data_IF_855898083942
#
_entry.id   IF_855898083942
#
_cell.length_a   1.000
_cell.length_b   1.000
_cell.length_c   1.000
_cell.angle_alpha   90.00
_cell.angle_beta   90.00
_cell.angle_gamma   90.00
#
_symmetry.space_group_name_H-M   'P 1'
#
loop_
_entity.id
_entity.type
_entity.pdbx_description
1 polymer ?
#
# COMPACT_ATOMS: atom_id res chain seq x y z
N UNK A 1 25.69 47.23 9.84
CA UNK A 1 26.39 48.49 9.10
C UNK A 1 26.36 47.62 7.02
N UNK A 2 25.83 48.07 6.47
CA UNK A 2 25.78 47.67 5.41
C UNK A 2 26.52 48.23 4.62
N UNK A 3 27.17 47.87 3.58
CA UNK A 3 27.37 48.17 2.18
C UNK A 3 26.70 48.04 0.82
N UNK A 4 25.98 48.80 0.24
CA UNK A 4 25.47 48.93 -1.02
C UNK A 4 25.86 48.08 -2.31
N UNK A 5 24.81 47.86 -3.18
CA UNK A 5 25.19 47.87 -4.96
C UNK A 5 26.01 48.78 -5.54
N UNK A 6 26.41 48.65 -6.92
CA UNK A 6 26.01 49.09 -7.82
C UNK A 6 25.58 48.27 -8.94
N UNK A 7 24.59 48.74 -10.16
CA UNK A 7 24.04 48.21 -11.54
C UNK A 7 25.50 49.11 -11.69
N UNK A 8 24.94 47.92 -13.23
CA UNK A 8 25.13 48.96 -14.51
C UNK A 8 24.49 48.10 -16.25
N UNK A 9 24.10 48.56 -16.58
CA UNK A 9 23.18 48.79 -17.92
C UNK A 9 23.56 48.92 -19.16
N UNK A 10 23.15 48.34 -19.91
CA UNK A 10 23.62 48.35 -21.27
C UNK A 10 24.32 48.13 -22.60
N UNK A 11 24.11 47.37 -23.45
CA UNK A 11 24.16 48.36 -24.67
C UNK A 11 23.62 47.24 -25.93
N UNK A 12 22.71 47.50 -26.38
CA UNK A 12 22.79 46.68 -27.87
C UNK A 12 23.57 46.81 -29.35
N UNK A 13 23.92 45.98 -30.27
CA UNK A 13 23.99 46.10 -31.43
C UNK A 13 23.60 44.92 -32.31
N UNK A 14 22.68 45.82 -33.18
CA UNK A 14 22.14 44.10 -33.96
C UNK A 14 23.26 44.63 -35.70
N UNK A 15 22.54 44.04 -36.12
CA UNK A 15 22.88 44.10 -38.11
C UNK A 15 23.81 42.66 -38.87
N UNK A 16 23.26 42.15 -39.78
CA UNK A 16 22.24 42.52 -40.61
C UNK A 16 22.50 41.06 -41.64
N UNK A 17 21.56 40.62 -42.15
CA UNK A 17 21.27 39.72 -43.41
C UNK A 17 22.39 39.55 -44.49
N UNK A 18 22.25 38.33 -45.13
CA UNK A 18 23.12 38.03 -46.08
C UNK A 18 22.73 36.37 -46.46
N UNK A 19 21.86 36.41 -47.94
CA UNK A 19 21.55 35.55 -48.31
C UNK A 19 22.30 34.98 -49.54
N UNK A 20 22.08 33.27 -49.44
CA UNK A 20 22.55 33.22 -50.95
C UNK A 20 22.57 31.57 -51.13
N UNK A 21 21.52 31.19 -52.49
CA UNK A 21 20.60 30.40 -52.78
C UNK A 21 22.20 29.83 -53.81
N UNK A 22 22.37 28.63 -54.16
CA UNK A 22 22.62 27.43 -55.07
C UNK A 22 22.44 26.34 -54.84
N UNK A 23 21.45 25.58 -55.63
CA UNK A 23 21.79 24.65 -56.37
C UNK A 23 21.84 22.95 -56.37
N UNK A 24 20.90 22.67 -56.57
CA UNK A 24 20.68 20.96 -56.38
C UNK A 24 21.83 20.02 -57.45
N UNK A 25 22.30 19.06 -56.63
CA UNK A 25 23.29 17.68 -57.18
C UNK A 25 22.58 16.74 -56.95
N UNK A 26 22.01 15.92 -57.69
CA UNK A 26 21.41 14.39 -57.44
C UNK A 26 22.96 13.32 -56.65
N UNK A 27 22.75 13.11 -56.10
CA UNK A 27 23.73 11.85 -55.72
C UNK A 27 23.41 10.67 -55.38
N UNK A 28 22.66 9.56 -55.37
CA UNK A 28 22.55 8.11 -54.94
C UNK A 28 23.66 7.28 -54.10
N UNK A 29 23.77 7.63 -52.47
CA UNK A 29 24.84 6.94 -52.02
C UNK A 29 24.09 6.38 -51.23
N UNK A 30 24.02 5.00 -50.88
CA UNK A 30 23.17 4.47 -49.88
C UNK A 30 24.93 4.08 -48.96
N UNK A 31 24.17 5.13 -47.83
CA UNK A 31 25.59 5.22 -46.65
C UNK A 31 23.85 5.36 -45.64
N UNK A 32 24.82 4.37 -44.66
CA UNK A 32 23.58 3.84 -43.18
C UNK A 32 23.89 4.78 -42.33
N UNK A 33 22.35 5.65 -41.89
CA UNK A 33 22.26 6.37 -40.93
C UNK A 33 22.54 5.75 -39.72
N UNK A 34 23.45 6.43 -38.77
CA UNK A 34 24.44 6.14 -37.13
C UNK A 34 22.85 6.33 -36.68
N UNK A 35 22.78 4.90 -36.39
CA UNK A 35 21.46 5.21 -34.99
C UNK A 35 21.75 5.67 -33.91
N UNK A 36 20.72 6.85 -33.88
CA UNK A 36 20.78 7.45 -32.81
C UNK A 36 20.26 6.18 -31.53
N UNK A 37 20.79 5.65 -31.08
CA UNK A 37 20.53 4.45 -30.09
C UNK A 37 19.87 5.59 -28.58
N UNK A 38 19.44 6.03 -28.48
CA UNK A 38 18.70 6.19 -27.77
C UNK A 38 18.21 5.26 -26.78
N UNK A 39 18.32 5.38 -25.15
CA UNK A 39 17.80 4.23 -24.58
C UNK A 39 16.86 3.48 -25.00
N UNK A 40 17.24 2.26 -25.56
CA UNK A 40 16.17 1.32 -26.22
C UNK A 40 14.49 1.36 -25.01
N UNK A 41 13.76 1.59 -25.64
CA UNK A 41 12.69 1.64 -24.85
C UNK A 41 12.51 -0.45 -24.34
N UNK A 42 12.00 -0.50 -23.25
CA UNK A 42 12.49 -1.76 -22.50
C UNK A 42 11.50 -3.04 -23.36
N UNK A 43 11.75 -3.98 -23.78
CA UNK A 43 10.96 -5.00 -24.77
C UNK A 43 9.79 -5.41 -24.28
N UNK A 44 9.14 -4.41 -23.72
CA UNK A 44 7.44 -4.65 -23.35
C UNK A 44 6.48 -3.36 -23.57
N UNK A 45 6.62 -2.65 -24.51
CA UNK A 45 5.43 -1.71 -24.94
C UNK A 45 4.59 -1.65 -25.24
N UNK A 46 3.65 -3.09 -25.01
CA UNK A 46 2.01 -2.74 -24.62
C UNK A 46 2.21 -3.23 -23.36
N UNK A 47 3.11 -3.84 -22.47
CA UNK A 47 3.22 -3.75 -20.90
C UNK A 47 3.37 -2.38 -20.36
N UNK A 48 3.95 -1.73 -20.90
CA UNK A 48 4.55 -0.16 -20.33
C UNK A 48 3.50 0.30 -20.97
N UNK A 49 2.46 0.67 -22.02
CA UNK A 49 1.23 1.12 -22.25
C UNK A 49 0.13 0.87 -20.75
N UNK A 50 0.28 -0.53 -20.90
CA UNK A 50 -0.52 -0.82 -19.92
C UNK A 50 -0.79 -0.20 -18.66
N UNK A 51 0.86 -0.67 -17.86
CA UNK A 51 1.29 -0.07 -16.55
C UNK A 51 0.75 1.33 -16.55
N UNK A 52 1.38 2.44 -17.38
CA UNK A 52 1.07 3.84 -17.69
C UNK A 52 -0.43 3.89 -17.30
N UNK A 53 -1.72 3.27 -18.07
CA UNK A 53 -2.86 3.54 -18.50
C UNK A 53 -3.26 3.15 -17.07
N UNK A 54 -2.97 2.01 -16.10
CA UNK A 54 -3.56 1.13 -15.05
C UNK A 54 -3.06 2.65 -13.17
N UNK A 55 -2.01 2.86 -13.99
CA UNK A 55 -1.13 4.08 -12.49
C UNK A 55 -2.00 5.03 -12.44
N UNK A 56 -2.01 5.91 -13.69
CA UNK A 56 -3.07 7.04 -14.15
C UNK A 56 -4.24 6.66 -13.73
N UNK A 57 -5.12 5.86 -13.70
CA UNK A 57 -6.31 5.31 -13.22
C UNK A 57 -6.35 5.68 -11.58
N UNK A 58 -5.10 4.71 -11.05
CA UNK A 58 -5.31 4.31 -9.66
C UNK A 58 -4.41 5.75 -8.76
N UNK A 59 -4.09 7.00 -9.90
CA UNK A 59 -3.74 8.02 -9.33
C UNK A 59 -4.72 9.04 -9.25
N UNK A 60 -5.88 9.16 -9.83
CA UNK A 60 -6.98 9.51 -9.44
C UNK A 60 -7.46 10.35 -8.77
N UNK A 61 -7.89 11.18 -8.29
CA UNK A 61 -8.49 12.25 -7.08
C UNK A 61 -10.17 11.75 -7.11
N UNK A 62 -10.81 10.93 -8.14
CA UNK A 62 -11.95 10.60 -7.82
C UNK A 62 -11.60 9.54 -6.52
N UNK A 63 -12.13 10.14 -5.30
CA UNK A 63 -12.67 8.77 -4.23
C UNK A 63 -13.97 8.93 -3.48
N UNK A 64 -15.02 9.65 -4.66
CA UNK A 64 -16.64 9.33 -3.48
C UNK A 64 -16.64 7.66 -3.58
N UNK A 65 -17.57 7.95 -2.32
CA UNK A 65 -17.97 6.16 -1.77
C UNK A 65 -18.74 5.46 -3.11
N UNK A 66 -18.16 4.50 -3.26
CA UNK A 66 -19.26 3.68 -4.02
C UNK A 66 -19.38 2.29 -3.30
N UNK A 67 -19.48 2.13 -1.84
CA UNK A 67 -19.28 0.90 -1.14
C UNK A 67 -21.45 0.97 -0.79
N UNK A 68 -21.23 -0.11 0.58
CA UNK A 68 -23.22 -0.02 0.56
C UNK A 68 -23.67 1.48 1.10
N UNK A 69 -24.46 1.35 0.73
CA UNK A 69 -26.18 2.55 0.55
C UNK A 69 -27.15 1.99 1.46
N UNK A 70 -27.16 1.22 1.82
CA UNK A 70 -28.19 0.35 2.76
C UNK A 70 -28.08 -1.07 3.68
N UNK A 71 -28.22 -1.52 4.53
CA UNK A 71 -28.38 -2.49 5.60
C UNK A 71 -29.06 -2.18 6.85
N UNK A 72 -28.72 -2.79 7.66
CA UNK A 72 -29.53 -3.27 9.06
C UNK A 72 -29.12 -1.78 10.01
N UNK A 73 -30.58 -1.85 10.49
CA UNK A 73 -30.37 -0.45 11.61
C UNK A 73 -29.15 -0.78 12.73
N UNK A 74 -28.54 -0.21 13.64
CA UNK A 74 -27.75 -0.84 14.27
C UNK A 74 -28.44 -1.89 15.40
N UNK A 75 -27.78 -3.01 15.45
CA UNK A 75 -28.41 -3.93 16.71
C UNK A 75 -27.75 -3.08 18.40
N UNK A 76 -28.37 -2.99 19.18
CA UNK A 76 -27.71 -2.27 20.43
C UNK A 76 -26.74 -3.57 21.79
N UNK A 77 -26.33 -2.63 22.11
CA UNK A 77 -25.75 -3.55 23.26
C UNK A 77 -24.69 -3.96 22.88
N UNK A 78 -23.76 -4.50 21.78
CA UNK A 78 -23.24 -5.05 21.12
C UNK A 78 -21.30 -5.03 21.98
N UNK A 79 -20.94 -5.98 22.07
CA UNK A 79 -19.12 -6.10 22.48
C UNK A 79 -18.13 -6.74 21.69
N UNK A 80 -17.15 -5.54 20.79
CA UNK A 80 -16.33 -6.68 19.92
C UNK A 80 -14.50 -6.57 20.84
N UNK A 81 -14.20 -7.73 20.52
CA UNK A 81 -12.64 -7.78 20.89
C UNK A 81 -11.94 -7.89 19.36
N UNK A 82 -10.86 -6.59 19.10
CA UNK A 82 -10.30 -6.57 18.55
C UNK A 82 -8.60 -7.68 19.00
N UNK A 83 -8.61 -8.46 18.23
CA UNK A 83 -7.19 -9.44 18.21
C UNK A 83 -6.31 -8.96 17.56
N UNK A 84 -5.07 -8.30 17.30
CA UNK A 84 -4.11 -7.41 16.79
C UNK A 84 -3.15 -8.76 16.30
N UNK A 85 -2.62 -8.65 15.30
CA UNK A 85 -1.33 -9.47 15.15
C UNK A 85 -0.02 -9.09 15.77
N UNK A 86 0.16 -7.58 15.53
CA UNK A 86 0.96 -6.87 16.92
C UNK A 86 0.48 -4.96 16.80
N UNK A 87 0.21 -4.71 17.20
CA UNK A 87 0.42 -3.38 17.56
C UNK A 87 1.03 -2.26 17.03
N UNK A 88 2.07 -2.67 16.81
CA UNK A 88 3.89 -2.22 15.99
C UNK A 88 3.20 -1.86 14.87
N UNK A 89 2.96 -2.76 14.07
CA UNK A 89 2.12 -2.80 12.55
C UNK A 89 1.36 -1.60 12.42
N UNK A 90 1.32 -0.28 11.52
CA UNK A 90 0.44 0.97 11.15
C UNK A 90 -0.60 0.53 11.29
N UNK A 91 -0.88 -0.19 10.05
CA UNK A 91 -2.15 -0.93 9.50
C UNK A 91 -2.62 -1.69 10.22
N UNK A 92 -2.47 -2.83 11.18
CA UNK A 92 -3.26 -3.32 12.22
C UNK A 92 -3.91 -2.04 13.13
N UNK A 93 -2.66 -1.25 13.48
CA UNK A 93 -3.20 -0.77 14.26
C UNK A 93 -4.21 0.79 14.08
N UNK A 94 -4.22 1.02 12.35
CA UNK A 94 -5.24 1.89 11.81
C UNK A 94 -6.68 1.53 11.65
N UNK A 95 -6.56 0.16 10.93
CA UNK A 95 -8.28 -0.29 11.23
C UNK A 95 -8.50 -0.56 12.76
N UNK A 96 -7.94 -1.28 13.51
CA UNK A 96 -8.16 -1.23 15.16
C UNK A 96 -8.88 -0.17 15.52
N UNK A 97 -7.95 1.70 15.04
CA UNK A 97 -8.30 2.89 15.43
C UNK A 97 -9.85 3.13 14.83
N UNK A 98 -10.08 2.86 13.21
CA UNK A 98 -11.23 2.69 12.69
C UNK A 98 -12.30 2.18 13.30
N UNK A 99 -12.64 0.56 13.77
CA UNK A 99 -13.21 -0.25 14.64
C UNK A 99 -13.98 0.61 15.67
N UNK A 100 -12.91 1.27 16.73
CA UNK A 100 -13.67 1.57 17.63
C UNK A 100 -14.02 3.34 17.12
N UNK A 101 -13.73 3.82 16.50
CA UNK A 101 -14.54 5.23 15.89
C UNK A 101 -15.73 4.83 15.89
N UNK A 102 -16.24 3.35 14.53
CA UNK A 102 -17.32 3.40 14.01
C UNK A 102 -18.07 2.26 14.99
N UNK A 103 -17.57 1.69 16.00
CA UNK A 103 -17.96 0.98 17.17
C UNK A 103 -18.95 1.91 18.12
N UNK A 104 -18.09 3.10 18.68
CA UNK A 104 -18.42 4.51 19.21
C UNK A 104 -19.75 5.07 18.92
N UNK A 105 -19.65 5.37 17.06
CA UNK A 105 -20.63 5.91 16.73
C UNK A 105 -22.41 5.34 16.70
N UNK A 106 -22.37 3.98 17.05
CA UNK A 106 -23.62 3.14 17.16
C UNK A 106 -23.62 2.39 19.14
N UNK A 107 -23.01 2.97 19.99
CA UNK A 107 -23.17 2.83 21.37
C UNK A 107 -22.03 1.66 21.72
N UNK A 108 -21.33 0.87 20.66
CA UNK A 108 -20.65 -0.37 20.45
C UNK A 108 -19.50 -0.16 21.98
N UNK A 109 -18.82 -1.36 22.87
CA UNK A 109 -17.67 -1.14 23.10
C UNK A 109 -16.10 -2.25 22.13
N UNK A 110 -15.21 -1.39 22.46
CA UNK A 110 -14.20 -2.33 21.87
C UNK A 110 -13.18 -2.36 22.85
N UNK A 111 -12.27 -3.64 22.65
CA UNK A 111 -11.46 -4.07 23.35
C UNK A 111 -10.62 -4.65 22.41
N UNK A 112 -9.44 -4.08 22.33
CA UNK A 112 -8.01 -4.21 21.79
C UNK A 112 -7.43 -5.38 22.45
N UNK A 113 -6.59 -6.30 21.83
CA UNK A 113 -5.71 -7.49 22.60
C UNK A 113 -4.52 -7.83 21.56
N UNK A 114 -2.93 -7.13 22.29
CA UNK A 114 -2.22 -7.18 21.49
C UNK A 114 -1.81 -8.87 21.13
N UNK A 115 -1.48 -9.21 19.97
CA UNK A 115 -0.79 -10.91 19.89
C UNK A 115 0.97 -10.89 19.90
N UNK A 116 1.49 -9.05 20.02
CA UNK A 116 2.65 -9.41 20.38
C UNK A 116 3.96 -9.76 19.06
N UNK A 117 3.23 -10.12 17.61
CA UNK A 117 4.06 -10.78 16.30
C UNK A 117 4.39 -12.03 16.72
N UNK A 118 4.25 -12.87 17.79
CA UNK A 118 4.33 -14.05 17.80
C UNK A 118 3.14 -14.76 17.79
N UNK A 119 3.29 -16.35 17.44
CA UNK A 119 2.76 -17.16 17.15
C UNK A 119 1.69 -17.57 18.47
N UNK A 120 2.71 -17.51 19.51
CA UNK A 120 2.14 -17.61 21.16
C UNK A 120 1.59 -16.52 21.41
N UNK A 121 1.84 -15.65 21.46
CA UNK A 121 0.98 -14.25 21.70
C UNK A 121 -0.21 -14.10 20.87
N UNK A 122 -0.32 -14.92 19.89
CA UNK A 122 -1.42 -14.52 18.61
C UNK A 122 -2.44 -15.43 19.26
N UNK A 123 -1.37 -17.23 19.45
CA UNK A 123 -2.49 -17.86 20.06
C UNK A 123 -3.27 -17.75 21.60
N UNK A 124 -2.56 -16.80 22.58
CA UNK A 124 -2.72 -16.67 23.92
C UNK A 124 -4.15 -15.79 23.70
N UNK A 125 -3.93 -14.56 22.85
CA UNK A 125 -4.70 -13.21 22.49
C UNK A 125 -6.10 -13.94 22.14
N UNK A 126 -6.21 -14.69 21.42
CA UNK A 126 -7.44 -15.26 20.70
C UNK A 126 -7.90 -16.00 21.19
N UNK A 127 -7.16 -16.98 22.42
CA UNK A 127 -7.88 -17.98 23.58
C UNK A 127 -8.62 -16.59 25.04
N UNK A 128 -7.80 -15.64 24.99
CA UNK A 128 -8.37 -14.63 25.84
C UNK A 128 -9.72 -14.09 25.37
N UNK A 129 -9.64 -13.41 24.20
CA UNK A 129 -10.90 -12.97 23.38
C UNK A 129 -12.20 -14.02 23.51
N UNK A 130 -12.13 -15.37 23.53
CA UNK A 130 -13.22 -16.48 23.27
C UNK A 130 -13.35 -16.07 24.74
N UNK A 131 -12.87 -16.37 25.88
CA UNK A 131 -12.56 -16.56 26.88
C UNK A 131 -13.75 -15.34 27.60
N UNK A 132 -13.33 -14.15 27.05
CA UNK A 132 -14.69 -12.65 27.58
C UNK A 132 -16.07 -12.84 26.56
N UNK A 133 -16.25 -13.92 25.97
CA UNK A 133 -17.45 -13.83 25.48
C UNK A 133 -17.97 -12.96 24.76
N UNK A 134 -17.18 -11.76 24.14
CA UNK A 134 -17.97 -10.62 23.03
C UNK A 134 -18.61 -11.33 22.03
N UNK A 135 -19.72 -10.07 21.60
CA UNK A 135 -20.90 -10.18 20.50
C UNK A 135 -19.71 -11.02 19.82
N UNK A 136 -18.66 -10.51 19.20
CA UNK A 136 -17.79 -10.54 17.94
C UNK A 136 -16.61 -10.52 18.47
N UNK A 137 -15.81 -11.17 17.52
CA UNK A 137 -13.92 -11.04 17.20
C UNK A 137 -13.60 -10.48 15.97
N UNK A 138 -12.81 -9.61 15.92
CA UNK A 138 -11.78 -9.19 14.63
C UNK A 138 -10.49 -10.04 14.86
N UNK A 139 -10.20 -10.86 13.22
CA UNK A 139 -9.16 -11.40 13.22
C UNK A 139 -8.07 -10.06 12.46
N UNK A 140 -7.13 -9.49 13.23
CA UNK A 140 -6.31 -8.38 12.73
C UNK A 140 -5.17 -8.70 12.33
N UNK A 141 -5.21 -8.48 11.03
CA UNK A 141 -3.73 -8.82 10.32
C UNK A 141 -2.64 -10.05 10.73
N UNK A 142 -3.67 -11.34 10.51
CA UNK A 142 -2.88 -12.92 11.09
C UNK A 142 -3.65 -13.41 10.42
N UNK A 143 -2.91 -15.01 9.84
CA UNK A 143 -3.58 -16.27 9.54
C UNK A 143 -4.27 -16.81 10.78
N UNK A 144 -5.67 -17.29 10.94
CA UNK A 144 -5.45 -17.82 11.95
C UNK A 144 -5.90 -19.35 11.84
N UNK A 145 -5.38 -19.58 10.90
CA UNK A 145 -5.32 -21.32 10.78
C UNK A 145 -4.21 -21.81 11.72
N UNK A 146 -3.45 -21.42 12.23
CA UNK A 146 -2.60 -21.65 13.03
C UNK A 146 -3.05 -21.61 14.56
N UNK A 147 -4.60 -21.10 14.80
CA UNK A 147 -5.23 -21.10 15.68
C UNK A 147 -6.60 -21.70 15.73
N UNK A 148 -6.28 -23.20 14.73
CA UNK A 148 -7.79 -23.63 14.46
C UNK A 148 -8.65 -23.68 15.66
N UNK A 149 -7.88 -24.35 16.93
CA UNK A 149 -9.26 -24.59 18.62
C UNK A 149 -9.69 -23.18 18.86
N UNK A 150 -9.18 -22.09 18.70
CA UNK A 150 -9.73 -20.97 19.21
C UNK A 150 -10.45 -20.94 18.07
N UNK A 151 -10.24 -20.82 17.19
CA UNK A 151 -11.69 -20.42 16.26
C UNK A 151 -12.97 -21.86 16.02
N UNK A 152 -12.51 -22.73 16.58
CA UNK A 152 -13.75 -23.83 16.63
C UNK A 152 -14.10 -23.70 17.88
N UNK A 153 -13.16 -23.21 19.02
CA UNK A 153 -14.40 -22.35 20.49
C UNK A 153 -15.02 -20.86 19.73
N UNK A 154 -14.66 -20.31 19.21
CA UNK A 154 -15.64 -19.52 18.89
C UNK A 154 -17.04 -19.91 18.13
N UNK A 155 -16.61 -20.65 17.15
CA UNK A 155 -18.09 -20.77 15.93
C UNK A 155 -18.75 -21.47 17.67
N UNK A 156 -18.01 -22.67 18.53
CA UNK A 156 -19.08 -23.23 19.14
C UNK A 156 -19.77 -22.48 20.06
N UNK A 157 -19.42 -21.27 20.29
CA UNK A 157 -19.90 -20.69 21.19
C UNK A 157 -20.91 -19.67 20.51
N UNK A 158 -20.79 -19.29 19.07
CA UNK A 158 -21.75 -19.02 18.12
C UNK A 158 -21.17 -17.57 18.45
N UNK A 159 -19.84 -17.04 18.78
CA UNK A 159 -19.47 -15.67 18.12
C UNK A 159 -18.37 -15.43 16.72
N UNK A 160 -19.49 -14.88 16.09
CA UNK A 160 -18.70 -14.58 14.89
C UNK A 160 -17.63 -13.90 14.29
N UNK A 161 -17.09 -14.58 13.87
CA UNK A 161 -15.25 -13.64 13.30
C UNK A 161 -15.43 -13.37 12.21
N UNK A 162 -14.85 -11.71 11.92
CA UNK A 162 -14.51 -11.10 11.28
C UNK A 162 -12.80 -10.56 10.87
N UNK A 163 -12.47 -11.11 9.61
CA UNK A 163 -11.19 -10.71 9.48
C UNK A 163 -10.83 -9.72 8.56
N UNK A 164 -9.31 -9.08 9.26
CA UNK A 164 -8.87 -8.10 7.88
C UNK A 164 -7.71 -8.59 7.80
N UNK A 165 -7.17 -9.04 6.50
CA UNK A 165 -6.46 -9.63 6.18
C UNK A 165 -5.95 -11.19 6.60
N UNK A 166 -6.88 -11.37 6.87
CA UNK A 166 -6.57 -12.64 7.79
C UNK A 166 -7.12 -14.16 6.79
N UNK A 167 -7.13 -14.04 5.60
CA UNK A 167 -7.22 -14.74 4.16
C UNK A 167 -6.64 -13.70 3.35
N UNK A 168 -6.10 -14.51 1.70
CA UNK A 168 -5.92 -13.84 0.79
C UNK A 168 -7.22 -12.80 -0.17
N UNK A 169 -8.26 -14.01 -0.05
CA UNK A 169 -9.50 -13.31 -0.91
C UNK A 169 -10.48 -13.07 0.35
N UNK A 170 -11.25 -11.41 -0.11
CA UNK A 170 -12.28 -10.87 0.45
C UNK A 170 -13.71 -11.68 0.51
N UNK A 171 -14.11 -11.44 1.45
CA UNK A 171 -15.60 -12.39 1.68
C UNK A 171 -15.62 -13.10 2.59
N UNK A 172 -16.59 -14.14 2.50
CA UNK A 172 -16.90 -15.19 3.63
C UNK A 172 -15.92 -16.59 3.44
N UNK A 173 -15.57 -16.78 4.71
CA UNK A 173 -14.67 -17.82 4.06
C UNK A 173 -15.47 -19.54 5.21
N UNK A 174 -14.75 -20.26 4.39
CA UNK A 174 -15.58 -21.31 5.41
C UNK A 174 -13.87 -22.13 6.16
N UNK A 175 -13.06 -22.19 5.51
CA UNK A 175 -11.69 -23.16 6.46
C UNK A 175 -10.50 -21.69 6.32
N UNK A 176 -10.21 -20.74 7.67
CA UNK A 176 -11.10 -20.83 8.39
C UNK A 176 -12.47 -20.15 8.26
N UNK A 177 -13.15 -20.08 9.36
CA UNK A 177 -14.73 -20.05 9.32
C UNK A 177 -14.59 -18.56 9.97
N UNK A 178 -14.72 -18.11 8.75
CA UNK A 178 -15.23 -16.42 8.96
C UNK A 178 -16.30 -15.77 8.28
N UNK A 179 -17.15 -15.15 9.06
CA UNK A 179 -18.32 -14.30 9.00
C UNK A 179 -17.95 -13.75 7.24
N UNK A 180 -16.80 -12.88 7.06
CA UNK A 180 -16.53 -12.35 6.06
C UNK A 180 -14.92 -12.12 6.82
N UNK A 181 -14.08 -11.29 5.24
CA UNK A 181 -12.52 -11.03 5.44
C UNK A 181 -12.64 -9.62 4.71
N UNK A 182 -12.72 -8.79 5.60
CA UNK A 182 -12.69 -7.53 5.17
C UNK A 182 -11.13 -7.18 4.37
N UNK A 183 -10.83 -6.99 3.53
CA UNK A 183 -9.86 -6.69 2.49
C UNK A 183 -9.58 -6.18 0.86
N UNK A 184 -8.79 -5.56 0.46
CA UNK A 184 -8.69 -5.37 -1.04
C UNK A 184 -8.02 -6.51 -1.62
N UNK A 185 -8.34 -6.74 -3.09
CA UNK A 185 -7.60 -7.61 -3.79
C UNK A 185 -6.05 -7.77 -3.41
N UNK A 186 -5.58 -8.65 -3.15
CA UNK A 186 -4.30 -8.52 -2.86
C UNK A 186 -3.39 -8.70 -4.68
N UNK A 187 -3.88 -9.26 -5.58
CA UNK A 187 -3.60 -9.19 -7.04
C UNK A 187 -4.14 -7.57 -7.72
N UNK A 188 -4.79 -6.82 -7.19
CA UNK A 188 -5.06 -5.13 -7.57
C UNK A 188 -3.99 -4.62 -6.81
N UNK A 189 -3.72 -5.06 -5.90
CA UNK A 189 -2.99 -4.15 -4.90
C UNK A 189 -1.39 -4.38 -5.53
N UNK A 190 -0.75 -5.69 -5.41
CA UNK A 190 0.26 -6.21 -6.13
C UNK A 190 0.66 -5.52 -7.65
N UNK A 191 -0.49 -5.45 -8.34
CA UNK A 191 -0.13 -4.92 -9.79
C UNK A 191 -0.35 -3.69 -9.85
N UNK A 192 -0.92 -2.99 -9.36
CA UNK A 192 -0.40 -0.85 -8.90
C UNK A 192 0.49 -1.09 -8.62
N UNK A 193 1.52 -1.83 -7.23
CA UNK A 193 2.89 -1.49 -7.23
C UNK A 193 3.45 -1.42 -8.05
N UNK A 194 3.42 -3.02 -8.80
CA UNK A 194 4.08 -3.14 -9.97
C UNK A 194 4.23 -2.00 -11.44
N UNK A 195 3.13 -2.31 -11.17
CA UNK A 195 2.84 -1.10 -12.31
C UNK A 195 3.36 0.45 -12.57
N UNK A 196 3.23 0.99 -11.13
CA UNK A 196 3.90 2.04 -10.86
C UNK A 196 5.69 2.07 -11.41
N UNK A 197 6.26 0.71 -10.64
CA UNK A 197 7.59 0.68 -10.88
C UNK A 197 7.59 1.02 -12.55
N UNK A 198 7.17 -0.40 -13.03
CA UNK A 198 7.22 -0.18 -15.01
C UNK A 198 6.58 1.21 -15.98
N UNK A 199 5.89 1.86 -15.15
CA UNK A 199 5.60 3.35 -15.60
C UNK A 199 6.40 4.21 -15.54
N UNK A 200 7.14 4.68 -14.38
CA UNK A 200 7.86 5.48 -13.54
C UNK A 200 9.07 5.26 -14.49
N UNK A 201 9.73 4.16 -14.45
CA UNK A 201 10.68 3.56 -15.12
C UNK A 201 10.83 3.44 -16.81
N UNK A 202 10.16 3.54 -17.00
CA UNK A 202 9.90 3.32 -18.44
C UNK A 202 10.09 1.90 -19.32
N UNK A 203 10.11 1.22 -17.94
CA UNK A 203 10.09 -0.37 -18.09
C UNK A 203 11.66 -1.07 -18.14
N UNK A 204 12.66 0.20 -17.10
CA UNK A 204 14.20 -0.15 -16.81
C UNK A 204 14.24 0.15 -15.57
N UNK A 205 14.52 -0.87 -14.73
CA UNK A 205 14.82 -0.90 -13.66
C UNK A 205 15.42 -1.84 -12.70
N UNK A 206 16.36 -1.18 -11.89
CA UNK A 206 16.55 -2.34 -11.02
C UNK A 206 15.86 -2.13 -9.60
N UNK A 207 15.40 -3.34 -9.37
CA UNK A 207 14.52 -3.29 -7.89
C UNK A 207 14.64 -4.44 -7.04
N UNK A 208 14.37 -3.83 -6.10
CA UNK A 208 14.74 -4.50 -4.30
C UNK A 208 13.09 -4.66 -3.93
N UNK A 209 12.50 -6.13 -3.35
CA UNK A 209 11.32 -6.07 -2.76
C UNK A 209 11.82 -6.72 -1.30
N UNK A 210 10.50 -5.64 -0.37
CA UNK A 210 10.97 -6.69 0.38
C UNK A 210 9.67 -6.60 1.34
N UNK A 211 9.75 -8.36 2.00
CA UNK A 211 8.40 -8.93 2.46
C UNK A 211 8.62 -9.58 3.69
N UNK A 212 6.91 -9.80 3.87
CA UNK A 212 7.41 -11.05 5.59
C UNK A 212 6.44 -12.26 4.82
N UNK A 213 7.11 -13.04 4.24
CA UNK A 213 6.23 -14.84 4.08
C UNK A 213 5.92 -15.49 4.89
N UNK A 214 6.55 -15.31 6.39
CA UNK A 214 5.79 -15.73 7.41
C UNK A 214 4.06 -15.41 7.56
N UNK A 215 3.38 -14.51 6.88
CA UNK A 215 2.31 -13.93 6.60
C UNK A 215 2.17 -14.63 4.98
N UNK A 216 1.03 -15.55 4.85
CA UNK A 216 0.42 -16.23 3.65
C UNK A 216 -0.22 -14.89 2.65
N UNK A 217 -0.89 -14.00 3.14
CA UNK A 217 -1.22 -12.65 2.27
C UNK A 217 -0.12 -11.88 1.84
N UNK A 218 0.60 -11.96 2.29
CA UNK A 218 2.07 -10.74 2.46
C UNK A 218 3.05 -11.46 1.16
N UNK A 219 3.18 -13.03 1.48
CA UNK A 219 3.92 -13.94 0.43
C UNK A 219 3.62 -13.73 -0.54
N UNK A 220 1.92 -14.29 -0.69
CA UNK A 220 0.99 -14.34 -2.17
C UNK A 220 1.39 -12.22 -2.77
N UNK A 221 1.35 -11.62 -2.07
CA UNK A 221 1.63 -9.95 -2.63
C UNK A 221 2.78 -10.15 -3.22
N UNK A 222 4.07 -10.47 -2.83
CA UNK A 222 5.44 -10.01 -2.98
C UNK A 222 5.48 -10.80 -4.28
N UNK A 223 4.39 -12.56 -4.48
CA UNK A 223 4.80 -13.36 -5.26
C UNK A 223 4.47 -12.62 -6.70
N UNK A 224 3.36 -12.31 -6.32
CA UNK A 224 2.41 -11.42 -7.44
C UNK A 224 3.07 -10.08 -8.15
N UNK A 225 3.69 -9.00 -7.39
CA UNK A 225 4.56 -7.90 -7.73
C UNK A 225 5.56 -8.53 -8.38
N UNK A 226 6.58 -9.32 -8.54
CA UNK A 226 7.69 -10.26 -9.06
C UNK A 226 7.04 -10.54 -10.03
N UNK A 227 6.15 -11.49 -10.16
CA UNK A 227 5.75 -12.01 -11.73
C UNK A 227 5.26 -10.72 -12.66
N UNK A 228 4.83 -10.04 -11.95
CA UNK A 228 4.08 -8.48 -12.92
C UNK A 228 5.28 -7.60 -13.24
N UNK A 229 6.73 -7.80 -12.66
CA UNK A 229 7.94 -7.25 -12.82
C UNK A 229 8.71 -7.29 -13.99
N UNK A 230 8.71 -8.97 -13.61
CA UNK A 230 9.21 -10.05 -14.66
C UNK A 230 8.72 -9.86 -16.16
N UNK A 231 7.45 -9.63 -16.15
CA UNK A 231 6.31 -9.14 -17.60
C UNK A 231 6.89 -8.15 -18.18
N UNK A 232 7.96 -7.27 -17.76
CA UNK A 232 9.00 -6.54 -18.37
C UNK A 232 10.58 -6.85 -18.68
N UNK A 233 10.83 -7.41 -19.83
CA UNK A 233 12.43 -7.56 -19.61
C UNK A 233 13.71 -6.51 -19.11
N UNK A 234 13.08 -5.67 -19.17
CA UNK A 234 13.86 -4.61 -18.51
C UNK A 234 14.01 -4.33 -17.23
N UNK A 235 13.09 -4.61 -16.32
CA UNK A 235 12.86 -4.52 -15.33
C UNK A 235 13.32 -5.77 -14.86
N UNK A 236 14.53 -5.45 -13.76
CA UNK A 236 15.18 -6.88 -12.83
C UNK A 236 15.33 -6.52 -11.11
N UNK A 237 14.72 -8.01 -10.77
CA UNK A 237 14.84 -7.97 -9.50
C UNK A 237 16.21 -8.46 -9.47
N UNK A 238 16.60 -7.22 -8.29
CA UNK A 238 18.07 -7.42 -7.60
C UNK A 238 18.21 -8.53 -6.23
N UNK A 239 16.97 -8.23 -5.48
CA UNK A 239 17.36 -8.90 -4.64
C UNK A 239 15.13 -8.91 -3.73
N UNK A 240 15.12 -10.07 -3.43
CA UNK A 240 14.38 -10.53 -2.51
C UNK A 240 14.31 -10.47 -0.72
N UNK A 241 13.97 -9.69 0.03
CA UNK A 241 14.20 -9.54 1.52
C UNK A 241 13.08 -10.09 2.20
N UNK A 242 13.21 -11.16 2.68
CA UNK A 242 12.25 -11.77 3.55
C UNK A 242 12.23 -11.08 5.09
N UNK A 243 11.94 -10.23 5.83
CA UNK A 243 12.30 -9.73 6.76
C UNK A 243 11.06 -9.68 7.88
N UNK A 244 10.18 -10.74 8.56
CA UNK A 244 9.49 -10.80 9.34
C UNK A 244 9.31 -9.00 10.05
N UNK A 245 7.70 -8.53 9.92
CA UNK A 245 7.51 -7.53 10.52
C UNK A 245 7.64 -7.13 12.12
N UNK A 246 7.56 -8.11 12.66
CA UNK A 246 8.58 -7.82 14.20
C UNK A 246 10.03 -7.53 14.36
N UNK A 247 10.50 -7.91 13.09
CA UNK A 247 12.02 -7.73 12.83
C UNK A 247 12.06 -6.44 12.14
N UNK A 248 11.57 -5.97 11.79
CA UNK A 248 12.01 -5.05 10.92
C UNK A 248 12.91 -3.75 11.39
N UNK A 249 12.05 -3.41 12.29
CA UNK A 249 12.97 -1.92 12.85
C UNK A 249 14.56 -2.17 13.19
N UNK A 250 15.16 -3.76 13.66
CA UNK A 250 16.33 -4.08 13.65
C UNK A 250 17.10 -4.35 12.07
N UNK A 251 16.45 -5.16 11.56
CA UNK A 251 16.88 -6.05 10.31
C UNK A 251 16.94 -5.36 9.29
N UNK A 252 16.04 -4.77 8.33
CA UNK A 252 15.68 -3.53 7.41
C UNK A 252 17.20 -2.21 7.39
N UNK A 253 17.57 -1.86 8.22
CA UNK A 253 18.56 -0.64 8.30
C UNK A 253 19.85 -1.56 7.73
N UNK A 254 19.69 -2.81 8.35
CA UNK A 254 21.23 -3.65 8.64
C UNK A 254 21.20 -4.38 6.81
N UNK A 255 20.09 -4.41 6.75
CA UNK A 255 19.54 -5.46 4.77
C UNK A 255 20.09 -4.13 3.84
N UNK A 256 19.64 -2.93 4.37
CA UNK A 256 19.76 -1.70 3.27
C UNK A 256 21.37 -1.52 3.19
N UNK A 257 21.97 -1.33 4.59
CA UNK A 257 23.32 -1.02 4.71
C UNK A 257 24.26 -2.02 4.09
N UNK A 258 23.87 -3.48 3.67
CA UNK A 258 24.39 -4.46 2.99
C UNK A 258 23.94 -4.51 1.56
N UNK A 259 22.51 -4.01 1.01
CA UNK A 259 22.47 -3.60 -0.39
C UNK A 259 23.29 -2.55 -1.14
N UNK A 260 23.38 -1.77 -0.48
CA UNK A 260 23.88 -0.11 -1.03
C UNK A 260 25.07 -0.45 -1.67
N UNK A 261 26.19 -1.31 -1.54
CA UNK A 261 27.56 -1.14 -1.75
C UNK A 261 27.65 -2.71 -2.80
N UNK A 262 26.85 -3.11 -2.74
CA UNK A 262 26.51 -4.21 -3.72
C UNK A 262 25.82 -3.98 -4.71
N UNK A 263 24.61 -3.61 -4.56
CA UNK A 263 23.58 -3.04 -6.67
C UNK A 263 24.56 -1.80 -6.10
N UNK A 264 24.72 -0.53 -5.54
CA UNK A 264 25.35 0.55 -6.33
C UNK A 264 24.18 1.01 -7.08
N UNK A 265 24.15 1.92 -8.43
CA UNK A 265 23.19 2.40 -9.07
C UNK A 265 22.52 1.46 -9.82
N UNK A 266 23.27 0.38 -9.76
CA UNK A 266 21.69 -0.93 -10.26
C UNK A 266 20.38 -0.66 -9.50
N UNK A 267 20.49 -0.26 -8.28
CA UNK A 267 18.87 -0.16 -7.68
C UNK A 267 18.44 1.14 -7.47
N UNK A 268 17.20 1.20 -8.35
CA UNK A 268 16.82 2.19 -8.64
C UNK A 268 15.78 2.04 -8.25
N UNK A 269 15.08 1.03 -7.75
CA UNK A 269 13.63 0.98 -7.20
C UNK A 269 13.35 -0.08 -5.74
N UNK A 270 12.20 0.50 -5.30
CA UNK A 270 12.03 -0.69 -3.92
C UNK A 270 10.77 -0.81 -4.44
N UNK A 271 9.74 -2.02 -3.71
CA UNK A 271 8.48 -2.45 -3.59
C UNK A 271 8.69 -2.85 -2.23
N UNK A 272 7.81 -2.95 -1.23
CA UNK A 272 7.46 -3.14 0.00
C UNK A 272 5.79 -3.49 0.05
N UNK A 273 5.96 -5.01 0.62
CA UNK A 273 4.13 -5.44 1.31
C UNK A 273 3.73 -4.23 2.60
N UNK A 274 4.69 -3.71 2.94
CA UNK A 274 4.23 -2.97 4.13
C UNK A 274 5.28 -1.36 4.00
N UNK A 275 4.51 -0.28 4.45
CA UNK A 275 5.20 1.07 4.01
C UNK A 275 6.20 1.15 5.71
N UNK A 276 6.10 0.62 6.46
CA UNK A 276 7.06 0.63 7.47
C UNK A 276 8.61 0.24 7.27
N UNK A 277 8.87 -1.02 6.13
CA UNK A 277 10.05 -0.95 5.61
C UNK A 277 10.98 -0.22 5.44
N UNK A 278 10.05 1.26 4.55
CA UNK A 278 10.33 2.67 4.17
C UNK A 278 11.14 3.66 5.70
N UNK A 279 10.00 3.55 6.88
CA UNK A 279 10.33 4.05 8.04
C UNK A 279 11.87 3.56 8.35
N UNK A 280 11.67 1.97 8.71
CA UNK A 280 13.17 1.52 9.14
C UNK A 280 14.06 1.67 8.21
N UNK A 281 14.58 1.92 6.89
CA UNK A 281 15.65 1.51 6.05
C UNK A 281 15.88 3.50 5.70
N UNK A 282 14.99 4.12 6.01
CA UNK A 282 15.35 5.69 5.83
C UNK A 282 16.51 6.19 6.76
N UNK A 283 16.63 5.54 8.26
CA UNK A 283 17.97 5.77 8.46
C UNK A 283 19.06 5.74 7.88
N UNK A 284 19.40 4.21 7.13
CA UNK A 284 20.17 3.65 6.52
C UNK A 284 20.45 4.37 4.75
N UNK A 285 19.61 4.60 4.49
CA UNK A 285 19.38 5.80 3.41
C UNK A 285 20.23 6.79 3.60
N UNK A 286 19.46 7.50 4.35
CA UNK A 286 20.48 8.78 4.96
C UNK A 286 22.02 8.92 5.48
N UNK A 287 22.66 7.77 6.19
CA UNK A 287 23.84 7.33 6.07
C UNK A 287 24.94 6.71 5.34
N UNK A 288 24.28 6.76 4.04
CA UNK A 288 24.66 6.47 2.81
C UNK A 288 24.85 7.59 1.92
N UNK A 289 24.40 8.67 2.25
CA UNK A 289 24.07 10.07 1.74
C UNK A 289 23.22 10.08 0.43
N UNK A 290 22.34 8.98 0.55
CA UNK A 290 20.95 9.01 -0.45
C UNK A 290 20.05 10.32 -0.54
N UNK A 291 19.75 10.58 -1.86
CA UNK A 291 18.88 11.55 -1.95
C UNK A 291 17.44 11.27 -1.24
N UNK A 292 16.75 12.02 -0.33
CA UNK A 292 15.28 11.87 -0.24
C UNK A 292 14.44 11.18 -1.06
N UNK A 293 14.37 12.16 -2.48
CA UNK A 293 13.93 12.13 -3.41
C UNK A 293 13.80 10.62 -4.23
N UNK A 294 15.14 9.72 -4.07
CA UNK A 294 15.72 8.51 -4.70
C UNK A 294 16.64 9.20 -5.59
N UNK A 295 17.52 7.74 -6.31
CA UNK A 295 17.16 6.73 -6.36
C UNK A 295 17.93 6.35 -4.90
N UNK A 296 17.25 4.96 -4.54
CA UNK A 296 15.68 4.11 -5.13
C UNK A 296 14.77 4.88 -4.66
N UNK A 297 13.88 4.94 -5.92
CA UNK A 297 12.32 5.38 -5.67
C UNK A 297 11.71 4.33 -5.02
N UNK A 298 10.84 4.58 -3.85
CA UNK A 298 10.14 3.15 -2.93
C UNK A 298 9.08 3.80 -3.14
N UNK A 299 7.93 2.15 -3.38
CA UNK A 299 6.39 2.08 -3.41
C UNK A 299 6.23 1.36 -2.05
N UNK A 300 5.15 1.50 -1.19
CA UNK A 300 4.61 0.29 -0.47
C UNK A 300 3.40 0.14 -1.09
N UNK A 301 3.43 -1.45 -0.82
CA UNK A 301 1.95 -2.07 -1.53
C UNK A 301 0.95 -2.58 -0.41
N UNK A 302 0.50 -1.44 0.53
CA UNK A 302 -0.01 -1.11 1.56
C UNK A 302 0.77 -0.58 2.90
N UNK A 303 0.70 -0.08 4.03
CA UNK A 303 -1.16 0.12 4.59
C UNK A 303 -1.47 1.57 4.39
N UNK A 304 -0.93 2.38 4.12
CA UNK A 304 -0.72 4.17 3.76
C UNK A 304 -0.57 4.31 5.05
N UNK A 305 -0.19 4.63 6.40
CA UNK A 305 0.22 5.19 7.36
C UNK A 305 0.26 6.84 7.52
N UNK A 306 0.15 6.90 8.35
CA UNK A 306 0.78 8.63 8.67
C UNK A 306 1.97 8.68 8.32
N UNK A 307 2.96 7.91 8.60
CA UNK A 307 4.12 8.22 8.49
C UNK A 307 4.29 7.92 7.00
N UNK A 308 4.22 7.32 5.90
CA UNK A 308 4.04 7.30 5.30
C UNK A 308 3.79 8.26 4.35
N UNK A 309 2.54 8.71 4.39
CA UNK A 309 2.08 9.90 3.48
C UNK A 309 3.38 11.54 4.09
N UNK A 310 3.41 11.03 5.56
CA UNK A 310 4.73 12.66 5.55
C UNK A 310 5.92 12.26 4.78
N UNK A 311 6.15 10.82 4.72
CA UNK A 311 7.45 10.57 3.80
C UNK A 311 7.17 11.05 2.81
N UNK A 312 6.30 10.57 1.79
CA UNK A 312 6.09 11.08 0.16
C UNK A 312 5.62 12.54 0.31
N UNK A 313 4.88 12.98 1.28
CA UNK A 313 4.99 14.82 0.93
C UNK A 313 6.44 15.43 1.11
N UNK A 314 6.91 14.80 1.78
CA UNK A 314 8.58 15.13 2.34
C UNK A 314 9.34 14.79 0.97
N UNK A 315 9.17 14.16 -0.08
CA UNK A 315 10.50 13.16 -0.17
C UNK A 315 11.34 12.66 0.18
N UNK A 316 10.60 11.85 1.20
CA UNK A 316 11.89 11.34 1.99
C UNK A 316 12.09 10.02 1.88
N UNK A 317 12.51 9.37 1.18
CA UNK A 317 13.23 8.07 1.10
C UNK A 317 11.40 6.90 0.47
N UNK A 318 10.33 7.94 0.03
CA UNK A 318 9.63 7.32 -0.14
C UNK A 318 8.62 8.09 -1.28
N UNK A 319 8.41 7.63 -2.44
CA UNK A 319 8.03 8.01 -3.55
C UNK A 319 6.26 7.73 -3.90
N UNK A 320 5.78 6.77 -3.27
CA UNK A 320 4.14 6.57 -3.46
C UNK A 320 3.69 5.57 -2.33
N UNK A 321 2.71 4.83 -2.01
CA UNK A 321 2.31 4.27 -1.67
C UNK A 321 1.01 3.62 -2.62
N UNK A 322 0.81 1.80 -1.94
CA UNK A 322 -0.71 1.79 -2.54
C UNK A 322 -1.31 1.73 -1.03
N UNK A 323 -1.78 2.70 -0.61
CA UNK A 323 -2.90 2.69 0.47
C UNK A 323 -4.17 2.05 0.59
N UNK A 324 -4.33 0.69 2.02
CA UNK A 324 -5.09 0.49 2.16
C UNK A 324 -6.31 1.73 2.74
N UNK A 325 -8.06 1.71 2.61
CA UNK A 325 -8.37 2.81 3.32
C UNK A 325 -8.56 2.14 4.90
N UNK A 326 -7.65 2.59 5.47
CA UNK A 326 -7.95 1.65 7.50
C UNK A 326 -8.84 2.22 7.97
N UNK A 327 -9.58 3.57 7.70
CA UNK A 327 -10.42 3.93 8.71
C UNK A 327 -11.88 3.40 8.40
N UNK A 328 -11.81 3.15 6.71
CA UNK A 328 -13.10 2.67 5.78
C UNK A 328 -13.48 1.07 6.25
N UNK A 329 -12.16 0.95 6.26
CA UNK A 329 -12.35 -1.13 6.54
C UNK A 329 -12.16 -1.12 7.94
N UNK A 330 -11.96 -0.17 8.74
CA UNK A 330 -12.64 -0.78 10.14
C UNK A 330 -14.06 -0.36 10.58
N UNK A 331 -14.48 0.73 9.96
CA UNK A 331 -16.14 0.95 9.71
C UNK A 331 -17.04 -0.13 9.03
N UNK A 332 -16.45 -0.86 7.84
CA UNK A 332 -16.54 -1.94 7.18
C UNK A 332 -16.77 -2.79 8.10
N UNK A 333 -16.02 -3.66 8.84
CA UNK A 333 -15.61 -4.75 10.20
C UNK A 333 -17.11 -4.57 10.98
N UNK A 334 -17.63 -3.38 11.45
CA UNK A 334 -18.49 -3.23 12.64
C UNK A 334 -19.76 -3.56 11.65
N UNK A 335 -20.04 -2.60 10.38
CA UNK A 335 -21.26 -2.96 9.51
C UNK A 335 -21.04 -4.38 9.16
N UNK A 336 -20.22 -5.29 8.86
CA UNK A 336 -20.08 -6.52 8.52
C UNK A 336 -20.48 -7.37 10.02
N UNK A 337 -20.08 -6.81 11.31
CA UNK A 337 -20.66 -7.62 12.60
C UNK A 337 -21.97 -6.87 12.56
N UNK A 338 -22.61 -6.12 12.51
CA UNK A 338 -23.84 -5.28 12.71
C UNK A 338 -24.66 -6.36 11.76
N UNK A 339 -24.42 -6.44 10.19
CA UNK A 339 -25.10 -7.61 9.22
C UNK A 339 -25.02 -9.18 10.00
N UNK A 340 -24.29 -9.40 10.41
CA UNK A 340 -24.13 -10.83 11.16
C UNK A 340 -24.96 -10.78 12.07
N UNK A 341 -25.11 -9.80 13.25
CA UNK A 341 -25.89 -10.03 14.46
C UNK A 341 -27.20 -9.16 13.91
N UNK A 342 -27.57 -9.17 12.62
CA UNK A 342 -29.26 -8.89 11.77
C UNK A 342 -29.66 -10.42 11.93
N UNK A 343 -28.87 -11.03 10.94
CA UNK A 343 -28.62 -12.22 10.37
C UNK A 343 -28.77 -12.16 9.10
N UNK A 344 -28.46 -11.18 8.69
CA UNK A 344 -28.00 -10.97 6.79
C UNK A 344 -26.86 -11.17 6.75
N UNK A 345 -26.39 -11.14 5.03
CA UNK A 345 -25.15 -11.37 4.49
C UNK A 345 -24.14 -10.45 4.36
N UNK A 346 -22.94 -10.94 4.77
CA UNK A 346 -22.15 -9.94 4.26
C UNK A 346 -22.69 -9.00 2.92
N UNK A 347 -22.18 -7.75 3.11
CA UNK A 347 -22.01 -7.18 2.37
C UNK A 347 -21.13 -6.94 0.97
N UNK A 348 -20.50 -8.00 0.94
CA UNK A 348 -19.61 -8.25 -0.35
C UNK A 348 -18.45 -7.28 -0.70
N UNK A 349 -18.52 -5.91 -0.22
CA UNK A 349 -17.87 -4.45 -0.42
C UNK A 349 -16.34 -4.68 -0.34
N UNK A 350 -15.80 -4.61 -1.53
CA UNK A 350 -14.21 -4.42 -1.68
C UNK A 350 -14.08 -2.79 -1.80
N UNK A 351 -13.07 -2.16 -1.19
CA UNK A 351 -12.42 -0.72 -2.14
C UNK A 351 -12.23 -0.98 -2.71
N UNK A 352 -11.81 -0.07 -3.51
CA UNK A 352 -10.90 0.41 -4.89
C UNK A 352 -9.32 0.19 -4.33
N UNK A 353 -8.40 -0.17 -5.33
CA UNK A 353 -6.94 0.62 -5.07
C UNK A 353 -6.91 1.56 -5.67
N UNK A 354 -6.43 2.47 -4.46
CA UNK A 354 -5.84 3.95 -4.91
C UNK A 354 -4.05 3.56 -5.01
N UNK A 355 -3.44 4.87 -5.82
CA UNK A 355 -2.08 4.84 -5.50
C UNK A 355 -1.55 6.80 -5.32
N UNK A 356 -1.33 6.63 -3.64
CA UNK A 356 -0.85 8.17 -3.44
C UNK A 356 0.48 8.53 -3.57
N UNK A 357 0.70 9.33 -4.45
CA UNK A 357 1.76 10.21 -4.45
C UNK A 357 1.77 11.45 -4.01
N UNK A 358 3.36 12.35 -3.72
CA UNK A 358 3.67 13.64 -3.48
C UNK A 358 1.93 14.94 -4.29
N UNK A 359 1.65 14.12 -5.45
CA UNK A 359 1.34 15.32 -6.69
C UNK A 359 -0.72 14.80 -6.71
N UNK A 360 -0.96 13.62 -5.82
CA UNK A 360 -2.09 13.67 -5.38
C UNK A 360 -2.79 13.57 -3.80
N UNK A 361 -1.92 13.55 -3.15
CA UNK A 361 -2.01 13.42 -1.54
C UNK A 361 -1.58 14.65 -0.67
N UNK A 362 -1.07 16.05 -1.64
CA UNK A 362 -1.06 17.16 -0.43
C UNK A 362 -1.66 17.48 0.72
N UNK A 363 -1.05 17.21 1.53
CA UNK A 363 -1.15 17.61 3.09
C UNK A 363 -1.93 16.86 3.76
N UNK A 364 -2.25 15.36 3.06
CA UNK A 364 -3.54 14.30 3.42
C UNK A 364 -2.07 13.44 4.38
N UNK A 365 -2.93 12.46 5.11
CA UNK A 365 -2.10 11.90 6.06
C UNK A 365 -2.71 10.28 6.15
N UNK A 366 -3.70 10.03 5.47
CA UNK A 366 -4.35 8.94 5.15
C UNK A 366 -5.21 9.09 3.51
N UNK A 367 -5.78 7.70 3.37
CA UNK A 367 -6.78 8.11 2.35
C UNK A 367 -7.73 7.18 2.33
N UNK A 368 -8.96 7.62 2.47
CA UNK A 368 -10.27 6.40 2.23
C UNK A 368 -11.15 7.35 1.76
N UNK A 369 -12.14 6.39 0.84
CA UNK A 369 -13.33 6.90 -0.15
C UNK A 369 -14.03 8.24 0.75
N UNK A 370 -14.22 9.09 0.04
CA UNK A 370 -15.02 10.22 0.87
C UNK A 370 -16.88 9.63 0.66
N UNK A 371 -17.13 10.07 2.19
CA UNK A 371 -18.34 10.17 1.90
C UNK A 371 -18.84 8.89 3.18
N UNK A 372 -17.66 8.13 3.08
CA UNK A 372 -18.53 6.55 3.55
C UNK A 372 -18.77 6.21 4.89
N UNK A 373 -18.47 7.37 6.16
CA UNK A 373 -18.86 7.88 7.78
C UNK A 373 -20.33 8.04 7.55
N UNK A 374 -20.68 8.79 6.48
CA UNK A 374 -21.92 9.36 6.47
C UNK A 374 -22.99 8.33 5.55
N UNK A 375 -22.36 7.60 4.82
CA UNK A 375 -22.92 6.46 4.42
C UNK A 375 -23.49 5.30 5.58
N UNK A 376 -22.38 5.07 6.53
CA UNK A 376 -22.64 3.85 7.21
C UNK A 376 -23.26 4.53 8.51
N UNK A 377 -23.76 6.32 9.09
CA UNK A 377 -24.22 6.23 9.95
C UNK A 377 -25.81 6.54 9.58
N UNK A 378 -25.84 6.58 7.79
CA UNK A 378 -27.45 6.94 7.47
C UNK A 378 -28.00 5.36 7.52
N UNK A 379 -26.96 4.67 7.28
CA UNK A 379 -27.58 2.85 7.54
C UNK A 379 -27.78 2.62 8.64
N UNK A 380 -27.31 3.00 9.65
CA UNK A 380 -27.63 2.17 11.22
C UNK A 380 -28.14 3.22 11.82
N UNK A 381 -28.71 4.59 11.69
CA UNK A 381 -29.44 5.02 12.38
C UNK A 381 -30.83 5.34 11.57
N UNK A 382 -31.09 5.13 10.17
CA UNK A 382 -32.33 5.00 9.92
C UNK A 382 -32.25 6.39 8.85
#
# INVERSE_FOLDING_TARGET
MYPKYPNRRSLLTAAALLAAASTAAAGCGSGGSPDATGPSAAGCPAVLQEAKAAVRRAESTDTAWNGPTTGPAAVPGKTLVYVAQTMTNPGVAGVAKGVREAARSIGWSVRVIDGEGTPAGIQAALGQAVTLKPSGIVIGGFDPQPTSRQVARAAAAGIPLVGWHAVSAPGPSTNPRLFTNVTTKVEEVARAAADWVIARSDGAAGVVVFTDDSIPFAGTKSKLIEQRLAACPGVKLLAHKNIPIPDASRRTPQEVASLLPRLGKKWTYSVAINDLYFDDAAPAFRAADKPGAGPPLNIGAGDGDPSAFRRINSEQFQAATVPEPLSQQGWQIVDEFNRAFAGQPASGYVAPVHIATAENSAGATSWDPEGYREAYEKIWHG
#
